data_IF_259784675259
#
_entry.id   IF_259784675259
#
_cell.length_a   1.000
_cell.length_b   1.000
_cell.length_c   1.000
_cell.angle_alpha   90.00
_cell.angle_beta   90.00
_cell.angle_gamma   90.00
#
_symmetry.space_group_name_H-M   'P 1'
#
loop_
_entity.id
_entity.type
_entity.pdbx_description
1 polymer ?
#
# COMPACT_ATOMS: atom_id res chain seq x y z
N UNK A 1 16.85 -0.40 9.61
CA UNK A 1 15.86 0.13 8.93
C UNK A 1 15.16 -0.64 8.23
N UNK A 2 13.95 -0.97 8.37
CA UNK A 2 13.09 -2.09 7.51
C UNK A 2 11.70 -1.44 7.55
N UNK A 3 11.75 0.02 7.78
CA UNK A 3 9.75 1.07 7.31
C UNK A 3 10.85 1.97 6.25
N UNK A 4 9.56 2.75 5.20
CA UNK A 4 9.97 3.30 4.33
C UNK A 4 8.80 4.21 3.99
N UNK A 5 8.92 5.63 3.93
CA UNK A 5 8.09 6.29 3.46
C UNK A 5 8.32 7.04 2.35
N UNK A 6 7.38 7.01 1.21
CA UNK A 6 7.47 7.81 -0.05
C UNK A 6 6.55 9.09 0.12
N UNK A 7 6.68 10.31 -0.31
CA UNK A 7 5.72 11.32 0.05
C UNK A 7 6.20 12.21 -1.11
N UNK A 8 4.75 12.81 -1.29
CA UNK A 8 4.57 13.96 -2.56
C UNK A 8 4.19 14.90 -1.63
N UNK A 9 4.49 15.92 -2.00
CA UNK A 9 3.19 17.35 -1.70
C UNK A 9 2.68 17.94 -2.38
N UNK A 10 2.49 17.24 -3.47
CA UNK A 10 1.44 16.80 -4.73
C UNK A 10 0.95 15.74 -5.21
N UNK A 11 -0.66 16.03 -5.30
CA UNK A 11 -1.12 14.65 -5.90
C UNK A 11 -0.48 14.07 -7.27
N UNK A 12 -0.11 12.85 -7.55
CA UNK A 12 0.44 12.27 -8.48
C UNK A 12 -0.38 11.08 -8.99
N UNK A 13 0.04 10.88 -10.49
CA UNK A 13 -1.01 9.30 -11.37
C UNK A 13 0.66 8.46 -10.81
N UNK A 14 -0.43 7.19 -10.50
CA UNK A 14 0.45 5.76 -10.30
C UNK A 14 0.16 4.53 -11.15
N UNK A 15 0.71 4.10 -11.38
CA UNK A 15 0.72 2.89 -12.16
C UNK A 15 1.58 1.88 -11.39
N UNK A 16 1.21 0.76 -11.53
CA UNK A 16 2.19 -0.30 -10.65
C UNK A 16 2.21 -1.82 -11.73
N UNK A 17 3.10 -2.60 -11.42
CA UNK A 17 3.11 -3.92 -12.13
C UNK A 17 3.12 -4.39 -10.92
N UNK A 18 2.15 -6.14 -10.94
CA UNK A 18 2.78 -6.99 -9.67
C UNK A 18 2.76 -8.28 -10.33
N UNK A 19 3.29 -8.71 -9.70
CA UNK A 19 3.28 -10.45 -9.53
C UNK A 19 1.96 -11.55 -10.34
N UNK A 20 2.76 -12.20 -10.61
CA UNK A 20 1.92 -13.45 -11.43
C UNK A 20 2.19 -14.76 -10.60
N UNK A 21 2.98 -14.82 -9.50
CA UNK A 21 2.59 -16.07 -8.98
C UNK A 21 1.02 -16.31 -8.16
N UNK A 22 1.01 -17.70 -8.00
CA UNK A 22 -0.27 -17.64 -7.36
C UNK A 22 -0.46 -17.64 -5.82
N UNK A 23 0.82 -17.28 -5.27
CA UNK A 23 0.95 -17.23 -3.75
C UNK A 23 0.81 -15.51 -3.98
N UNK A 24 0.14 -14.71 -3.95
CA UNK A 24 0.16 -13.56 -3.59
C UNK A 24 -0.33 -13.11 -2.17
N UNK A 25 0.53 -12.12 -1.83
CA UNK A 25 0.73 -11.01 -0.66
C UNK A 25 -0.76 -10.38 -1.16
N UNK A 26 -1.17 -10.33 0.74
CA UNK A 26 -2.64 -9.53 0.20
C UNK A 26 -2.41 -7.82 0.41
N UNK A 27 -1.18 -7.47 0.34
CA UNK A 27 -0.84 -6.21 -0.04
C UNK A 27 -0.42 -5.93 -1.04
N UNK A 28 -0.42 -7.22 -2.41
CA UNK A 28 0.07 -7.06 -3.89
C UNK A 28 -1.87 -6.91 -3.87
N UNK A 29 -2.73 -7.39 -3.26
CA UNK A 29 -4.32 -7.61 -3.44
C UNK A 29 -4.82 -6.00 -3.47
N UNK A 30 -4.64 -5.58 -2.34
CA UNK A 30 -4.64 -3.68 -1.52
C UNK A 30 -3.88 -3.25 -2.46
N UNK A 31 -2.84 -3.02 -3.40
CA UNK A 31 -2.45 -2.23 -4.26
C UNK A 31 -3.07 -2.27 -5.30
N UNK A 32 -3.39 -3.70 -5.96
CA UNK A 32 -4.46 -3.77 -7.48
C UNK A 32 -5.67 -2.88 -6.96
N UNK A 33 -6.50 -3.58 -5.84
CA UNK A 33 -7.55 -2.44 -6.01
C UNK A 33 -7.52 -0.72 -5.15
N UNK A 34 -6.41 -0.38 -4.92
CA UNK A 34 -5.96 0.90 -4.97
C UNK A 34 -6.04 1.73 -6.02
N UNK A 35 -5.25 1.13 -7.15
CA UNK A 35 -5.03 1.43 -8.68
C UNK A 35 -6.55 1.31 -9.33
N UNK A 36 -7.38 -0.08 -9.07
CA UNK A 36 -8.66 0.12 -9.88
C UNK A 36 -9.39 0.72 -9.62
N UNK A 37 -9.57 1.34 -8.37
CA UNK A 37 -10.62 1.89 -7.43
C UNK A 37 -10.20 3.69 -7.85
N UNK A 38 -9.10 3.61 -9.03
CA UNK A 38 -8.82 4.94 -9.46
C UNK A 38 -8.08 6.61 -8.76
N UNK A 39 -7.74 7.26 -8.92
CA UNK A 39 -7.62 8.62 -8.34
C UNK A 39 -6.41 8.94 -8.21
N UNK A 40 -5.79 9.87 -7.34
CA UNK A 40 -4.52 10.77 -7.35
C UNK A 40 -3.59 10.20 -5.86
N UNK A 41 -2.21 9.52 -6.29
CA UNK A 41 -1.69 9.18 -4.88
C UNK A 41 -0.92 9.96 -4.39
N UNK A 42 -0.79 10.46 -3.09
CA UNK A 42 0.35 11.03 -2.21
C UNK A 42 1.40 10.64 -1.93
N UNK A 43 1.45 9.31 -1.67
CA UNK A 43 2.45 8.26 -0.97
C UNK A 43 2.80 6.62 -1.08
N UNK A 44 3.78 6.67 -0.59
CA UNK A 44 3.89 4.89 -0.86
C UNK A 44 4.55 4.41 0.76
N UNK A 45 3.84 3.70 1.32
CA UNK A 45 4.38 3.10 2.86
C UNK A 45 5.08 1.47 2.50
N UNK A 46 6.54 1.43 2.91
CA UNK A 46 7.05 -0.40 2.44
C UNK A 46 7.78 -0.66 3.58
N UNK A 47 7.53 -1.64 3.81
CA UNK A 47 7.84 -2.47 5.47
C UNK A 47 9.51 -3.49 4.58
N UNK A 48 9.78 -4.01 4.94
CA UNK A 48 11.26 -5.25 4.57
C UNK A 48 11.18 -5.93 5.78
N UNK A 49 11.20 -7.40 5.37
CA UNK A 49 11.42 -8.39 6.65
C UNK A 49 10.45 -9.64 6.76
N UNK A 50 9.24 -8.47 6.66
CA UNK A 50 7.96 -9.49 6.95
C UNK A 50 7.29 -9.10 5.65
N UNK A 51 7.00 -10.20 5.06
CA UNK A 51 6.85 -10.34 3.56
C UNK A 51 4.54 -10.40 3.43
N UNK A 52 4.30 -10.64 4.26
CA UNK A 52 2.85 -10.70 5.11
C UNK A 52 2.43 -11.62 3.34
N UNK A 53 2.43 -12.84 3.57
CA UNK A 53 2.81 -13.89 2.90
C UNK A 53 2.36 -15.12 2.80
N UNK A 54 0.93 -15.42 2.87
CA UNK A 54 0.81 -16.85 3.00
C UNK A 54 0.16 -16.52 4.68
N UNK A 55 -0.26 -15.42 5.22
CA UNK A 55 -0.56 -15.06 6.36
C UNK A 55 -2.17 -15.70 6.54
N UNK A 56 -3.34 -15.83 5.75
CA UNK A 56 -4.43 -15.87 5.45
C UNK A 56 -5.32 -14.06 5.63
N UNK A 57 -6.29 -13.99 6.09
CA UNK A 57 -7.22 -13.22 6.11
C UNK A 57 -6.87 -11.70 6.43
N UNK A 58 -5.87 -12.26 7.47
CA UNK A 58 -5.30 -11.06 8.85
C UNK A 58 -4.80 -10.29 7.79
N UNK A 59 -3.41 -10.98 6.73
CA UNK A 59 -2.50 -9.88 6.04
C UNK A 59 -3.46 -9.26 5.27
N UNK A 60 -4.20 -9.09 4.83
CA UNK A 60 -5.24 -8.15 4.15
C UNK A 60 -5.90 -6.85 4.60
N UNK A 61 -6.50 -6.99 6.13
CA UNK A 61 -6.77 -6.04 7.19
C UNK A 61 -5.68 -5.35 7.65
N UNK A 62 -4.06 -5.99 7.69
CA UNK A 62 -3.06 -5.20 7.80
C UNK A 62 -2.34 -4.57 7.06
N UNK A 63 -2.53 -4.94 5.67
CA UNK A 63 -2.27 -4.51 4.77
C UNK A 63 -2.96 -3.01 4.77
N UNK A 64 -4.67 -3.11 4.83
CA UNK A 64 -5.26 -1.79 5.07
C UNK A 64 -4.63 -0.74 6.25
N UNK A 65 -4.88 -1.72 7.17
CA UNK A 65 -4.67 -0.54 8.61
C UNK A 65 -2.99 -0.01 8.16
N UNK A 66 -2.35 -0.86 7.94
CA UNK A 66 -0.76 -0.03 7.73
C UNK A 66 -0.99 1.52 6.30
N UNK A 67 -1.72 1.16 5.41
CA UNK A 67 -2.06 2.34 4.36
C UNK A 67 -2.80 3.55 5.44
N UNK A 68 -3.61 2.65 6.21
CA UNK A 68 -4.74 4.09 7.02
C UNK A 68 -4.20 4.74 7.57
N UNK A 69 -2.76 3.72 8.69
CA UNK A 69 -2.15 4.93 9.47
C UNK A 69 -1.44 5.73 9.17
N UNK A 70 -0.73 5.12 8.04
CA UNK A 70 0.36 5.29 7.14
C UNK A 70 -0.02 7.26 6.85
N UNK A 71 -1.42 7.35 6.16
CA UNK A 71 -2.26 8.68 5.51
C UNK A 71 -2.31 9.21 6.89
N UNK A 72 -3.15 8.87 7.78
CA UNK A 72 -3.48 9.28 9.00
C UNK A 72 -1.88 10.06 9.47
N UNK A 73 -1.13 9.41 9.75
CA UNK A 73 0.23 10.38 10.48
C UNK A 73 0.91 12.06 9.84
N UNK A 74 0.48 11.23 8.06
CA UNK A 74 1.31 12.17 7.32
C UNK A 74 -0.11 12.92 6.85
N UNK A 75 -1.27 13.26 7.92
CA UNK A 75 -2.16 14.41 7.43
C UNK A 75 -3.05 13.99 6.25
N UNK A 76 -3.19 12.85 5.54
CA UNK A 76 -3.27 12.63 4.09
C UNK A 76 -4.70 11.93 4.06
N UNK A 77 -5.77 12.36 3.49
CA UNK A 77 -6.97 11.77 3.30
C UNK A 77 -7.21 10.62 2.58
N UNK A 78 -7.57 9.17 3.07
CA UNK A 78 -7.43 8.34 2.50
C UNK A 78 -8.66 8.57 0.97
N UNK A 79 -9.33 9.40 1.26
CA UNK A 79 -10.52 9.18 -0.20
C UNK A 79 -10.07 9.26 -0.89
N UNK A 80 -8.97 10.56 -1.14
CA UNK A 80 -8.45 11.37 -2.24
C UNK A 80 -6.95 11.18 -2.65
N UNK A 81 -6.04 10.45 -1.96
CA UNK A 81 -4.68 10.60 -1.95
C UNK A 81 -4.10 9.23 -1.08
N UNK A 82 -3.71 8.49 -1.85
CA UNK A 82 -3.67 7.16 -1.44
C UNK A 82 -1.99 7.21 -1.28
N UNK A 83 -2.06 5.80 0.07
CA UNK A 83 -0.59 5.50 0.24
C UNK A 83 -0.64 3.79 0.06
N UNK A 84 0.25 3.36 -0.73
CA UNK A 84 0.24 2.09 -1.20
C UNK A 84 1.41 1.07 -0.49
N UNK A 85 0.63 -0.04 0.12
CA UNK A 85 1.96 -0.66 0.71
C UNK A 85 2.43 -1.41 0.13
N UNK A 86 4.26 -1.28 0.30
CA UNK A 86 5.07 -2.17 -0.81
C UNK A 86 5.70 -3.13 0.53
N UNK A 87 5.76 -4.36 0.35
CA UNK A 87 6.51 -5.54 1.57
C UNK A 87 7.80 -6.09 1.09
N UNK A 88 8.87 -5.56 0.90
CA UNK A 88 10.03 -6.30 0.52
C UNK A 88 10.64 -7.67 0.85
#
# INVERSE_FOLDING_TARGET
MDMGLLLSNTPFSVAGVFTKSTLVSPSVTVNRETLAAGGRVRGLVVNSGIANAGVGEQGYVDAKEMAAVAASGLGVNLKRSWCSVLEL
#
